data_IF_269585926540
#
_entry.id   IF_269585926540
#
_cell.length_a   1.000
_cell.length_b   1.000
_cell.length_c   1.000
_cell.angle_alpha   90.00
_cell.angle_beta   90.00
_cell.angle_gamma   90.00
#
_symmetry.space_group_name_H-M   'P 1'
#
loop_
_entity.id
_entity.type
_entity.pdbx_description
1 polymer ?
#
# COMPACT_ATOMS: atom_id res chain seq x y z
N UNK A 1 -1.09 -44.32 34.60
CA UNK A 1 -1.69 -42.94 34.99
C UNK A 1 -1.40 -42.24 33.40
N UNK A 2 -2.32 -42.94 32.25
CA UNK A 2 -2.23 -41.57 31.42
C UNK A 2 -2.59 -40.55 31.10
N UNK A 3 -1.42 -39.83 31.35
CA UNK A 3 -2.38 -38.30 31.06
C UNK A 3 -2.28 -37.20 29.43
N UNK A 4 -3.49 -37.32 29.45
CA UNK A 4 -4.20 -36.78 28.02
C UNK A 4 -4.14 -35.39 28.13
N UNK A 5 -2.71 -35.17 27.16
CA UNK A 5 -2.61 -33.93 27.23
C UNK A 5 -2.99 -33.38 26.16
N UNK A 6 -4.41 -32.75 26.36
CA UNK A 6 -5.47 -32.22 25.19
C UNK A 6 -4.42 -31.05 24.38
N UNK A 7 -4.14 -31.47 23.45
CA UNK A 7 -3.70 -30.38 22.22
C UNK A 7 -4.78 -29.41 22.32
N UNK A 8 -4.81 -28.19 22.53
CA UNK A 8 -5.46 -26.95 22.45
C UNK A 8 -4.81 -26.60 20.88
N UNK A 9 -5.29 -26.59 19.85
CA UNK A 9 -5.14 -25.44 18.57
C UNK A 9 -5.45 -24.35 18.92
N UNK A 10 -4.47 -23.52 19.42
CA UNK A 10 -4.46 -22.00 19.15
C UNK A 10 -4.81 -21.88 17.81
N UNK A 11 -6.06 -21.00 17.17
CA UNK A 11 -5.52 -20.60 15.68
C UNK A 11 -5.49 -19.05 16.02
N UNK A 12 -4.80 -18.81 15.97
CA UNK A 12 -4.18 -17.04 15.78
C UNK A 12 -5.11 -16.60 14.44
N UNK A 13 -5.74 -15.47 14.70
CA UNK A 13 -6.83 -14.92 13.46
C UNK A 13 -6.04 -13.73 13.27
N UNK A 14 -5.63 -13.74 12.13
CA UNK A 14 -4.93 -12.50 11.07
C UNK A 14 -5.82 -11.12 11.44
N UNK A 15 -4.64 -10.00 11.08
CA UNK A 15 -5.34 -8.95 11.69
C UNK A 15 -6.27 -8.44 10.66
N UNK A 16 -7.58 -7.57 10.96
CA UNK A 16 -8.72 -7.12 10.65
C UNK A 16 -8.77 -5.52 10.61
N UNK A 17 -7.98 -5.05 8.98
CA UNK A 17 -8.13 -3.67 8.60
C UNK A 17 -9.65 -2.97 8.82
N UNK A 18 -10.52 -2.47 8.84
CA UNK A 18 -11.76 -1.72 8.74
C UNK A 18 -11.31 0.10 8.07
N UNK A 19 -11.45 0.13 6.98
CA UNK A 19 -11.22 1.25 6.30
C UNK A 19 -12.44 2.12 6.02
N UNK A 20 -12.80 2.94 6.65
CA UNK A 20 -14.32 3.79 6.76
C UNK A 20 -14.03 4.97 5.27
N UNK A 21 -14.98 5.11 4.49
CA UNK A 21 -14.77 5.84 3.57
C UNK A 21 -15.82 6.29 3.20
N UNK A 22 -15.95 8.48 3.29
CA UNK A 22 -17.05 9.13 3.40
C UNK A 22 -17.95 8.72 2.32
N UNK A 23 -19.44 9.00 2.67
CA UNK A 23 -20.73 8.98 1.60
C UNK A 23 -20.24 7.27 0.79
N UNK A 24 -19.35 6.34 1.11
CA UNK A 24 -18.92 5.16 0.55
C UNK A 24 -19.88 4.19 1.15
N UNK A 25 -18.96 4.21 2.48
CA UNK A 25 -19.23 3.00 3.20
C UNK A 25 -17.81 1.97 3.58
N UNK A 26 -18.26 1.08 4.11
CA UNK A 26 -16.82 0.04 5.33
C UNK A 26 -16.36 -0.54 4.25
N UNK A 27 -15.37 -0.56 3.70
CA UNK A 27 -14.23 -1.97 3.43
C UNK A 27 -13.43 -2.65 4.87
N UNK A 28 -13.43 -3.94 4.49
CA UNK A 28 -12.73 -5.08 5.71
C UNK A 28 -11.89 -5.50 4.71
N UNK A 29 -10.66 -5.74 5.29
CA UNK A 29 -9.51 -6.15 5.01
C UNK A 29 -8.81 -7.21 5.64
N UNK A 30 -8.74 -8.63 5.35
CA UNK A 30 -7.60 -9.62 6.42
C UNK A 30 -6.49 -8.96 5.83
N UNK A 31 -5.91 -8.92 6.70
CA UNK A 31 -3.93 -9.01 6.24
C UNK A 31 -2.97 -9.98 7.04
N UNK A 32 -2.18 -10.15 5.78
CA UNK A 32 -1.51 -11.59 6.05
C UNK A 32 0.22 -11.59 6.01
N UNK A 33 0.20 -11.56 7.77
CA UNK A 33 1.61 -11.41 7.67
C UNK A 33 2.73 -12.88 7.55
N UNK A 34 2.09 -14.05 7.06
CA UNK A 34 3.09 -14.93 6.94
C UNK A 34 3.50 -14.69 5.19
N UNK A 35 2.30 -13.61 4.74
CA UNK A 35 3.24 -13.40 3.41
C UNK A 35 4.18 -12.05 3.50
N UNK A 36 3.80 -11.21 3.92
CA UNK A 36 4.55 -9.71 3.77
C UNK A 36 4.82 -9.02 5.64
N UNK A 37 5.37 -9.65 6.63
CA UNK A 37 5.42 -9.34 7.78
C UNK A 37 5.55 -7.80 8.29
N UNK A 38 7.12 -7.61 7.54
CA UNK A 38 7.19 -6.23 7.89
C UNK A 38 6.40 -4.81 7.16
N UNK A 39 5.58 -5.31 5.48
CA UNK A 39 3.94 -4.80 5.33
C UNK A 39 3.16 -4.73 5.84
N UNK A 40 3.08 -5.90 6.92
CA UNK A 40 1.68 -5.61 7.65
C UNK A 40 2.22 -5.06 8.71
N UNK A 41 3.08 -4.95 9.78
CA UNK A 41 3.26 -3.93 10.58
C UNK A 41 3.86 -2.94 10.26
N UNK A 42 3.99 -2.36 8.99
CA UNK A 42 4.08 -1.08 8.52
C UNK A 42 2.42 -0.02 8.43
N UNK A 43 1.58 -1.01 7.68
CA UNK A 43 0.65 -0.78 7.45
C UNK A 43 -0.39 -0.73 8.35
N UNK A 44 -0.44 -1.63 10.04
CA UNK A 44 -0.95 -1.45 11.01
C UNK A 44 -0.40 -0.26 12.03
N UNK A 45 0.08 -0.32 11.73
CA UNK A 45 1.33 0.55 12.93
C UNK A 45 0.75 2.26 12.20
N UNK A 46 0.93 2.84 10.79
CA UNK A 46 0.30 3.64 10.62
C UNK A 46 -1.27 3.74 10.32
N UNK A 47 -2.04 3.02 10.28
CA UNK A 47 -3.68 2.75 10.66
C UNK A 47 -3.97 3.23 11.66
N UNK A 48 -3.33 2.54 12.94
CA UNK A 48 -3.42 2.72 14.09
C UNK A 48 -3.21 3.91 14.86
N UNK A 49 -2.05 4.75 14.66
CA UNK A 49 -1.80 6.51 14.66
C UNK A 49 -2.72 6.62 14.14
N UNK A 50 -3.43 6.80 13.39
CA UNK A 50 -4.29 7.63 12.62
C UNK A 50 -3.60 8.19 11.27
N UNK A 51 -2.59 7.68 10.75
CA UNK A 51 -2.05 8.27 9.69
C UNK A 51 -3.21 8.48 8.06
N UNK A 52 -3.53 7.43 8.11
CA UNK A 52 -4.35 7.44 6.85
C UNK A 52 -5.83 8.15 7.18
N UNK A 53 -5.97 8.86 8.25
CA UNK A 53 -6.96 9.83 8.69
C UNK A 53 -7.20 11.15 7.80
N UNK A 54 -8.46 11.38 6.91
CA UNK A 54 -8.20 12.27 6.22
C UNK A 54 -7.84 12.16 4.45
N UNK A 55 -7.06 10.97 4.22
CA UNK A 55 -6.44 10.83 3.38
C UNK A 55 -7.10 10.63 2.04
N UNK A 56 -7.01 10.20 0.69
CA UNK A 56 -7.91 10.28 -0.57
C UNK A 56 -7.38 8.97 -1.01
N UNK A 57 -7.98 8.34 -1.55
CA UNK A 57 -8.28 7.29 -2.63
C UNK A 57 -7.92 8.18 -4.15
N UNK A 58 -6.40 8.99 -4.46
CA UNK A 58 -6.01 9.84 -5.53
C UNK A 58 -6.02 9.46 -6.80
N UNK A 59 -5.99 8.16 -7.05
CA UNK A 59 -6.01 7.28 -8.28
C UNK A 59 -7.10 5.85 -8.20
N UNK A 60 -7.85 6.18 -9.28
CA UNK A 60 -8.90 5.19 -9.63
C UNK A 60 -8.84 4.54 -11.17
N UNK A 61 -8.66 3.36 -11.46
CA UNK A 61 -8.41 2.69 -12.68
C UNK A 61 -9.75 1.85 -12.49
N UNK A 62 -10.78 1.85 -13.46
CA UNK A 62 -11.89 0.66 -13.88
C UNK A 62 -11.28 -0.34 -13.67
N UNK A 63 -11.71 -1.58 -13.37
CA UNK A 63 -10.95 -3.45 -14.10
C UNK A 63 -9.41 -3.04 -13.65
N UNK A 64 -9.19 -1.97 -12.61
CA UNK A 64 -7.20 -2.42 -12.21
C UNK A 64 -7.62 -2.21 -11.03
N UNK A 65 -7.68 -1.34 -10.63
CA UNK A 65 -6.78 -0.92 -8.60
C UNK A 65 -8.09 0.46 -8.63
N UNK A 66 -7.76 0.45 -7.12
CA UNK A 66 -7.96 1.94 -6.51
C UNK A 66 -6.65 1.65 -5.61
N UNK A 67 -5.92 3.51 -5.54
CA UNK A 67 -5.23 3.61 -5.20
C UNK A 67 -5.36 4.90 -3.78
N UNK A 68 -4.72 4.86 -2.37
CA UNK A 68 -4.73 5.88 -1.74
C UNK A 68 -3.69 5.54 -0.30
N UNK A 69 -4.01 6.37 -0.09
CA UNK A 69 -3.31 6.22 1.16
C UNK A 69 -1.91 7.91 1.19
N UNK A 70 -2.08 8.10 0.25
CA UNK A 70 -0.77 9.54 -0.14
C UNK A 70 -0.61 10.79 0.35
N UNK A 71 -0.54 11.01 1.72
CA UNK A 71 -0.47 12.17 2.51
C UNK A 71 -0.37 13.38 1.41
N UNK A 72 0.34 13.66 0.17
CA UNK A 72 0.18 14.44 -0.44
C UNK A 72 -0.81 14.34 -1.60
N UNK A 73 -1.80 13.33 -1.78
CA UNK A 73 -2.83 12.96 -2.85
C UNK A 73 -2.52 13.08 -4.54
N UNK A 74 -0.86 13.22 -4.81
CA UNK A 74 -0.99 13.43 -6.19
C UNK A 74 0.41 12.00 -6.32
N UNK A 75 0.83 11.42 -5.75
CA UNK A 75 1.50 10.01 -5.86
C UNK A 75 2.30 10.43 -5.30
N UNK A 76 2.81 11.09 -5.08
CA UNK A 76 4.37 11.22 -4.38
C UNK A 76 4.68 11.60 -2.86
N UNK A 77 3.84 11.27 -2.31
CA UNK A 77 4.15 11.75 -0.83
C UNK A 77 4.37 10.07 0.09
N UNK A 78 5.22 10.55 0.77
CA UNK A 78 5.97 8.96 1.85
C UNK A 78 5.05 9.51 3.16
N UNK A 79 4.94 8.36 4.21
CA UNK A 79 5.02 8.73 5.73
C UNK A 79 6.40 9.37 5.76
N UNK A 80 6.52 9.75 7.29
CA UNK A 80 7.69 9.82 8.08
C UNK A 80 7.60 8.71 9.18
N UNK A 81 9.04 8.95 9.74
CA UNK A 81 9.54 8.24 10.84
C UNK A 81 8.47 8.45 12.39
N UNK A 82 7.93 9.63 12.38
CA UNK A 82 7.30 10.16 13.03
C UNK A 82 5.26 9.63 12.73
N UNK A 83 5.40 9.43 11.73
CA UNK A 83 4.38 8.63 11.64
C UNK A 83 3.76 7.34 12.28
N UNK A 84 4.90 6.51 12.40
CA UNK A 84 5.41 5.85 12.89
C UNK A 84 5.60 5.46 14.64
N UNK A 85 5.35 6.97 15.13
CA UNK A 85 5.58 7.18 16.48
C UNK A 85 7.27 7.04 17.07
N UNK A 86 8.31 7.86 16.20
CA UNK A 86 9.34 8.14 16.62
C UNK A 86 9.37 10.10 16.20
N UNK A 87 10.49 10.24 16.93
CA UNK A 87 11.17 11.50 17.09
C UNK A 87 11.70 11.91 15.74
N UNK A 88 11.24 11.57 14.50
CA UNK A 88 11.89 12.27 13.30
C UNK A 88 10.50 12.51 11.94
N UNK A 89 10.94 13.70 11.45
CA UNK A 89 10.28 13.84 10.52
C UNK A 89 10.45 13.56 9.32
N UNK A 90 12.13 12.71 9.38
CA UNK A 90 12.23 12.32 8.20
C UNK A 90 11.44 11.22 7.48
N UNK A 91 11.31 10.96 6.08
CA UNK A 91 10.86 10.04 5.10
C UNK A 91 11.33 8.95 5.34
N UNK A 92 10.51 8.02 5.22
CA UNK A 92 11.39 6.48 5.32
C UNK A 92 10.63 5.52 4.18
N UNK A 93 10.88 4.61 3.61
CA UNK A 93 10.52 3.22 3.05
C UNK A 93 10.54 2.19 3.61
N UNK A 94 10.43 0.74 2.66
CA UNK A 94 10.54 -0.17 3.56
C UNK A 94 10.68 -1.23 2.30
N UNK A 95 11.58 -2.53 2.69
CA UNK A 95 11.62 -3.40 1.90
C UNK A 95 10.73 -4.05 1.10
N UNK A 96 10.85 -4.50 -0.07
CA UNK A 96 9.49 -5.03 -0.88
C UNK A 96 9.71 -6.21 -0.78
N UNK A 97 8.32 -7.26 -0.21
CA UNK A 97 8.17 -8.12 0.52
C UNK A 97 7.78 -8.74 -0.86
N UNK A 98 7.97 -9.44 -2.02
CA UNK A 98 8.08 -9.55 -3.29
C UNK A 98 9.07 -10.81 -3.72
N UNK A 99 8.60 -11.49 -4.61
CA UNK A 99 9.81 -12.89 -5.14
C UNK A 99 10.60 -12.00 -5.84
N UNK A 100 10.46 -11.07 -7.06
CA UNK A 100 11.57 -10.23 -7.73
C UNK A 100 12.35 -9.51 -6.76
N UNK A 101 11.97 -9.22 -5.47
CA UNK A 101 13.12 -8.71 -4.57
C UNK A 101 13.87 -9.60 -3.52
N UNK A 102 13.49 -11.36 -4.03
CA UNK A 102 14.04 -11.82 -3.03
C UNK A 102 12.80 -12.56 -1.62
N UNK A 103 11.74 -11.93 -1.67
CA UNK A 103 10.93 -12.83 -0.84
C UNK A 103 10.04 -14.18 -1.83
N UNK A 104 10.38 -15.39 -1.95
CA UNK A 104 9.66 -16.08 -1.94
C UNK A 104 8.65 -16.70 -1.42
N UNK A 105 8.42 -16.06 -0.15
CA UNK A 105 7.54 -16.80 0.63
C UNK A 105 5.97 -16.23 0.58
N UNK A 106 6.33 -14.57 -0.12
CA UNK A 106 4.84 -14.21 -0.56
C UNK A 106 4.35 -14.52 -2.28
N UNK A 107 3.35 -15.47 -1.66
CA UNK A 107 3.04 -16.17 -2.95
C UNK A 107 1.31 -15.65 -2.96
N UNK A 108 1.55 -14.85 -2.58
CA UNK A 108 -0.45 -13.96 -2.40
C UNK A 108 -0.30 -13.42 -3.75
N UNK A 109 -1.26 -14.28 -4.49
CA UNK A 109 -1.79 -13.66 -6.31
C UNK A 109 -2.62 -12.26 -6.05
N UNK A 110 -2.54 -11.56 -6.77
CA UNK A 110 -3.25 -10.05 -7.06
C UNK A 110 -4.69 -10.44 -8.07
N UNK A 111 -5.40 -11.47 -6.94
CA UNK A 111 -6.77 -11.76 -7.75
C UNK A 111 -7.39 -10.39 -7.48
N UNK A 112 -8.98 -10.17 -7.38
CA UNK A 112 -9.79 -9.54 -7.29
C UNK A 112 -9.94 -8.86 -5.93
N UNK A 113 -9.69 -8.14 -5.18
CA UNK A 113 -9.88 -7.75 -4.07
C UNK A 113 -8.44 -7.56 -3.01
N UNK A 114 -7.26 -7.57 -3.84
CA UNK A 114 -5.84 -8.14 -2.84
C UNK A 114 -5.65 -6.76 -2.89
N UNK A 115 -5.11 -6.52 -1.36
CA UNK A 115 -4.46 -4.69 -0.67
C UNK A 115 -3.06 -5.36 -1.33
N UNK A 116 -2.03 -4.44 -1.89
CA UNK A 116 -0.57 -4.72 -2.15
C UNK A 116 -0.29 -2.92 -1.79
N UNK A 117 1.28 -2.59 -1.67
CA UNK A 117 1.40 -1.81 -1.45
C UNK A 117 2.51 -0.91 -3.03
N UNK A 118 1.55 -0.04 -3.19
CA UNK A 118 2.29 1.15 -4.32
C UNK A 118 4.07 1.11 -3.58
N UNK A 119 4.72 0.76 -4.99
CA UNK A 119 5.93 1.22 -5.22
C UNK A 119 6.59 2.37 -6.24
N UNK A 120 7.57 2.79 -6.16
CA UNK A 120 8.39 3.71 -7.89
C UNK A 120 8.39 2.23 -8.57
N UNK A 121 8.81 2.89 -10.09
CA UNK A 121 9.06 2.07 -10.58
C UNK A 121 10.79 2.49 -11.46
N UNK A 122 11.64 2.71 -10.63
CA UNK A 122 12.89 3.35 -11.06
C UNK A 122 13.84 2.82 -12.15
N UNK A 123 12.97 1.57 -12.62
CA UNK A 123 13.95 0.69 -13.72
C UNK A 123 13.69 2.31 -15.50
N UNK A 124 12.50 2.37 -15.48
CA UNK A 124 12.11 3.23 -16.21
C UNK A 124 13.66 4.79 -16.64
N UNK A 125 14.36 4.72 -15.42
CA UNK A 125 15.35 5.76 -15.31
C UNK A 125 16.62 4.82 -16.11
N UNK A 126 16.76 3.59 -15.67
CA UNK A 126 17.64 2.41 -15.42
C UNK A 126 17.50 1.47 -14.87
N UNK A 127 18.06 0.01 -15.72
CA UNK A 127 17.51 -1.20 -14.82
C UNK A 127 18.07 -1.36 -14.25
N UNK A 128 19.60 -0.79 -13.90
CA UNK A 128 20.22 -0.96 -12.61
C UNK A 128 19.44 -0.32 -11.05
N UNK A 129 18.66 0.46 -11.60
CA UNK A 129 17.82 1.14 -10.52
C UNK A 129 16.34 0.34 -10.22
N UNK A 130 16.12 -1.19 -10.87
CA UNK A 130 15.36 -1.61 -9.90
C UNK A 130 15.24 -2.18 -9.05
N UNK A 131 16.02 -2.37 -8.27
CA UNK A 131 16.14 -2.54 -6.58
C UNK A 131 16.00 -1.72 -5.63
N UNK A 132 16.28 -0.32 -6.19
CA UNK A 132 16.19 1.18 -5.59
C UNK A 132 14.62 0.96 -5.42
N UNK A 133 13.93 1.14 -6.70
CA UNK A 133 12.70 1.00 -7.26
C UNK A 133 11.75 -0.03 -6.46
N UNK A 134 12.04 -1.33 -5.78
CA UNK A 134 11.68 -2.49 -5.06
C UNK A 134 11.65 -1.87 -3.92
N UNK A 135 12.53 -1.72 -3.19
CA UNK A 135 12.41 -0.88 -1.98
C UNK A 135 11.90 0.54 -1.51
N UNK A 136 10.69 0.79 -2.66
CA UNK A 136 10.61 2.71 -2.47
C UNK A 136 8.70 2.77 -1.72
N UNK A 137 8.73 1.40 -1.45
CA UNK A 137 7.11 1.14 -1.00
C UNK A 137 7.29 2.19 0.52
N UNK A 138 6.34 2.92 1.03
CA UNK A 138 6.37 4.15 1.84
C UNK A 138 4.51 3.32 2.88
N UNK A 139 3.49 4.43 2.58
CA UNK A 139 2.52 4.28 3.14
C UNK A 139 0.95 4.12 2.29
N UNK A 140 1.51 4.65 0.33
CA UNK A 140 0.34 4.15 0.00
C UNK A 140 0.22 3.00 -0.81
N UNK A 141 -1.01 2.18 -0.71
CA UNK A 141 -1.39 0.60 -1.02
C UNK A 141 -2.57 1.21 -2.52
N UNK A 142 -2.97 0.04 -3.19
CA UNK A 142 -4.07 -0.31 -3.52
C UNK A 142 -4.69 -1.67 -3.85
N UNK A 143 -6.14 -1.55 -4.00
CA UNK A 143 -6.84 -2.64 -3.73
C UNK A 143 -7.43 -2.74 -5.12
N UNK A 144 -7.32 -4.10 -5.91
CA UNK A 144 -7.29 -4.97 -7.08
C UNK A 144 -8.85 -5.09 -7.14
N UNK A 145 -9.79 -4.25 -8.40
CA UNK A 145 -10.92 -4.33 -8.55
C UNK A 145 -11.16 -5.72 -9.74
N UNK A 146 -10.34 -5.94 -10.27
CA UNK A 146 -9.94 -7.28 -10.66
C UNK A 146 -8.56 -8.43 -10.48
N UNK A 147 -9.08 -9.44 -11.54
CA UNK A 147 -7.37 -10.31 -11.59
C UNK A 147 -6.26 -9.53 -12.07
N UNK A 148 -5.10 -9.44 -11.74
CA UNK A 148 -3.95 -8.41 -12.31
C UNK A 148 -2.64 -9.71 -12.30
N UNK A 149 -2.88 -10.46 -11.57
CA UNK A 149 -1.95 -11.65 -11.64
C UNK A 149 -1.18 -11.52 -12.86
N UNK A 150 -1.18 -11.68 -13.95
CA UNK A 150 -0.43 -11.41 -14.91
C UNK A 150 0.59 -9.92 -15.08
N UNK A 151 -0.07 -9.22 -14.33
CA UNK A 151 0.97 -7.75 -13.80
C UNK A 151 1.44 -7.83 -13.02
N UNK A 152 1.31 -8.17 -12.14
CA UNK A 152 1.40 -7.98 -10.65
C UNK A 152 2.56 -8.89 -9.35
N UNK A 153 1.95 -10.15 -9.98
CA UNK A 153 2.46 -11.07 -9.27
C UNK A 153 4.01 -11.19 -9.16
N UNK A 154 4.48 -11.53 -8.17
CA UNK A 154 5.83 -11.35 -7.84
C UNK A 154 6.71 -9.92 -8.12
N UNK A 155 6.03 -9.04 -8.44
CA UNK A 155 6.40 -7.74 -8.46
C UNK A 155 6.02 -6.76 -7.97
N UNK A 156 5.08 -6.70 -6.51
CA UNK A 156 4.46 -6.45 -5.80
C UNK A 156 4.42 -6.80 -4.45
N UNK A 157 4.58 -6.18 -3.29
CA UNK A 157 4.21 -7.06 -1.83
C UNK A 157 2.54 -6.81 -1.58
N UNK A 158 1.67 -8.46 -2.40
CA UNK A 158 0.06 -8.15 -1.67
C UNK A 158 0.23 -9.01 -0.44
N UNK A 159 -0.59 -8.17 0.49
CA UNK A 159 -0.56 -8.43 1.76
C UNK A 159 -1.38 -8.68 2.89
N UNK A 160 -3.15 -8.66 2.14
CA UNK A 160 -4.60 -8.83 2.68
C UNK A 160 -5.40 -9.39 1.44
N UNK A 161 -6.21 -9.67 2.16
CA UNK A 161 -7.99 -9.31 0.72
C UNK A 161 -8.76 -9.14 1.64
N UNK A 162 -9.36 -8.22 0.85
CA UNK A 162 -10.96 -7.93 0.86
C UNK A 162 -12.00 -8.48 1.41
N UNK A 163 -12.61 -8.79 3.02
CA UNK A 163 -13.44 -10.10 3.13
C UNK A 163 -15.09 -9.32 3.01
N UNK A 164 -15.21 -8.00 3.18
CA UNK A 164 -16.50 -7.39 2.57
C UNK A 164 -16.20 -5.74 2.04
N UNK A 165 -17.06 -5.58 1.45
CA UNK A 165 -17.41 -3.99 0.61
C UNK A 165 -16.48 -3.95 -0.72
N UNK A 166 -16.80 -5.01 -1.26
CA UNK A 166 -16.20 -5.15 -2.35
C UNK A 166 -16.74 -4.03 -3.54
N UNK A 167 -18.72 -3.79 -2.81
CA UNK A 167 -19.43 -3.01 -4.30
C UNK A 167 -19.01 -2.17 -3.81
N UNK A 168 -18.46 -1.26 -2.44
CA UNK A 168 -17.48 0.14 -2.08
C UNK A 168 -16.41 0.09 -2.63
N UNK A 169 -15.40 -0.79 -2.95
CA UNK A 169 -14.51 -0.54 -3.71
C UNK A 169 -14.71 -0.98 -5.30
N UNK A 170 -15.89 -1.30 -5.41
CA UNK A 170 -16.16 -1.13 -7.15
C UNK A 170 -16.90 0.35 -7.67
N UNK A 171 -17.53 1.24 -6.36
CA UNK A 171 -17.97 2.21 -6.48
C UNK A 171 -17.26 3.64 -6.53
N UNK A 172 -15.67 3.02 -5.68
CA UNK A 172 -14.82 4.28 -5.87
C UNK A 172 -14.21 3.94 -7.05
N UNK A 173 -13.62 2.81 -7.25
CA UNK A 173 -13.04 2.63 -8.79
C UNK A 173 -14.06 3.17 -10.02
N UNK A 174 -14.81 3.50 -9.90
CA UNK A 174 -16.34 3.90 -11.08
C UNK A 174 -16.14 5.78 -10.83
N UNK A 175 -15.89 6.54 -9.75
CA UNK A 175 -16.03 7.72 -9.56
C UNK A 175 -15.39 8.73 -10.95
N UNK A 176 -15.85 9.54 -11.56
CA UNK A 176 -15.59 10.67 -12.43
C UNK A 176 -14.13 10.90 -11.72
N UNK A 177 -13.44 10.33 -13.06
CA UNK A 177 -11.94 10.96 -12.93
C UNK A 177 -11.80 12.23 -14.13
N UNK A 178 -10.12 12.80 -13.82
CA UNK A 178 -9.97 13.95 -14.15
C UNK A 178 -10.05 13.53 -16.11
N UNK A 179 -10.28 14.64 -17.01
CA UNK A 179 -10.07 14.38 -18.74
C UNK A 179 -8.94 15.43 -18.93
N UNK A 180 -8.80 15.68 -20.35
CA UNK A 180 -7.45 16.70 -20.59
C UNK A 180 -8.30 17.47 -20.68
N UNK A 181 -9.19 17.64 -20.65
CA UNK A 181 -9.83 19.01 -20.56
C UNK A 181 -10.39 19.48 -19.63
N UNK A 182 -9.89 19.00 -18.04
CA UNK A 182 -10.58 19.15 -16.82
C UNK A 182 -9.11 19.54 -16.35
N UNK A 183 -7.97 19.06 -16.72
CA UNK A 183 -6.70 19.12 -16.03
C UNK A 183 -6.43 20.63 -15.94
N UNK A 184 -5.71 20.89 -14.81
CA UNK A 184 -5.58 22.06 -14.36
C UNK A 184 -4.18 22.11 -14.48
N UNK A 185 -3.34 21.26 -14.68
CA UNK A 185 -1.62 21.11 -14.25
C UNK A 185 -1.42 20.25 -16.06
N UNK A 186 -0.61 21.25 -16.43
CA UNK A 186 -0.51 20.99 -18.09
C UNK A 186 1.33 19.78 -17.98
N UNK A 187 1.04 19.53 -16.78
CA UNK A 187 2.69 18.40 -16.33
C UNK A 187 2.33 16.89 -15.96
N UNK A 188 0.94 16.36 -16.26
CA UNK A 188 1.33 15.40 -15.90
C UNK A 188 0.45 14.08 -16.94
N UNK A 189 1.15 13.03 -16.96
CA UNK A 189 0.26 11.50 -17.47
C UNK A 189 -0.14 11.22 -16.70
N UNK A 190 -0.19 11.56 -15.18
CA UNK A 190 -0.56 11.20 -13.81
C UNK A 190 -1.86 11.21 -13.90
N UNK A 191 -2.88 12.27 -14.02
CA UNK A 191 -3.65 13.02 -14.18
C UNK A 191 -5.35 12.67 -14.54
N UNK A 192 -5.09 11.65 -15.43
CA UNK A 192 -6.12 11.14 -16.06
C UNK A 192 -6.85 9.80 -15.43
N UNK A 193 -6.12 9.52 -13.96
CA UNK A 193 -7.38 8.46 -12.99
C UNK A 193 -7.15 8.85 -11.61
N UNK A 194 -7.14 10.43 -12.02
CA UNK A 194 -7.35 11.36 -10.85
C UNK A 194 -8.86 11.59 -10.38
N UNK A 195 -9.48 11.22 -9.16
CA UNK A 195 -10.78 11.55 -8.98
C UNK A 195 -11.16 12.75 -9.09
N UNK A 196 -12.46 13.65 -10.30
CA UNK A 196 -12.26 14.94 -10.07
C UNK A 196 -12.77 15.41 -8.07
N UNK A 197 -13.30 14.60 -7.39
CA UNK A 197 -13.62 14.42 -6.53
C UNK A 197 -13.27 13.42 -5.83
N UNK A 198 -11.86 13.27 -4.90
CA UNK A 198 -10.59 12.41 -4.28
C UNK A 198 -11.90 11.63 -3.14
N UNK A 199 -12.58 10.31 -3.11
CA UNK A 199 -13.05 9.64 -2.65
C UNK A 199 -11.88 9.93 -0.89
N UNK A 200 -12.81 9.92 0.41
CA UNK A 200 -12.10 10.47 1.38
C UNK A 200 -11.88 9.53 2.47
N UNK A 201 -10.87 8.78 2.64
CA UNK A 201 -10.74 7.98 3.73
C UNK A 201 -10.88 8.56 5.15
N UNK A 202 -12.18 8.63 5.75
CA UNK A 202 -12.25 8.86 7.16
C UNK A 202 -11.74 8.44 8.38
N UNK A 203 -11.32 6.97 8.21
CA UNK A 203 -10.27 6.07 9.18
C UNK A 203 -10.18 4.61 8.57
N UNK A 204 -8.54 4.01 8.80
CA UNK A 204 -8.04 2.89 8.72
C UNK A 204 -7.98 2.46 9.82
N UNK A 205 -8.39 1.75 10.75
CA UNK A 205 -8.08 0.59 12.09
C UNK A 205 -7.95 -0.35 11.95
N UNK A 206 -6.68 -1.12 12.58
CA UNK A 206 -6.49 -3.11 12.42
C UNK A 206 -7.17 -2.94 13.60
N UNK A 207 -7.84 -4.18 13.55
CA UNK A 207 -8.07 -5.40 15.42
C UNK A 207 -6.62 -6.41 14.87
N UNK A 208 -5.84 -6.38 16.21
CA UNK A 208 -4.63 -7.19 15.97
C UNK A 208 -4.91 -8.55 16.93
N UNK A 209 -6.18 -8.81 17.51
CA UNK A 209 -6.78 -9.60 18.53
C UNK A 209 -5.43 -9.84 19.89
N UNK A 210 -5.18 -9.09 20.09
CA UNK A 210 -3.80 -8.21 21.07
C UNK A 210 -2.75 -9.12 20.79
N UNK A 211 -2.24 -9.60 19.79
CA UNK A 211 -1.15 -9.54 18.67
C UNK A 211 -0.27 -8.75 18.46
N UNK A 212 1.13 -8.47 19.30
CA UNK A 212 1.88 -7.31 18.44
C UNK A 212 2.78 -7.92 17.13
N UNK A 213 2.92 -7.06 16.27
CA UNK A 213 3.46 -7.05 15.25
C UNK A 213 5.22 -6.31 14.60
N UNK A 214 5.27 -5.72 15.90
CA UNK A 214 6.32 -4.95 16.07
C UNK A 214 6.21 -3.52 15.13
N UNK A 215 7.45 -3.22 14.92
CA UNK A 215 7.74 -2.00 14.16
C UNK A 215 8.34 -2.64 12.49
N UNK A 216 7.93 -1.72 11.85
CA UNK A 216 8.52 -2.41 10.56
C UNK A 216 10.11 -1.48 10.63
N UNK A 217 11.14 -2.72 9.87
CA UNK A 217 12.15 -2.28 9.22
C UNK A 217 12.59 -0.97 8.21
N UNK A 218 12.88 0.18 8.61
CA UNK A 218 12.98 1.35 7.84
C UNK A 218 13.78 1.71 7.05
N UNK A 219 13.77 2.14 5.69
CA UNK A 219 15.12 2.71 4.99
C UNK A 219 14.71 3.60 4.88
N UNK A 220 16.14 4.83 4.45
CA UNK A 220 16.16 5.72 3.97
C UNK A 220 15.80 5.81 2.53
N UNK A 221 15.03 6.88 1.62
CA UNK A 221 14.55 6.58 0.61
C UNK A 221 15.23 7.20 -0.44
N UNK A 222 14.94 6.43 -1.36
CA UNK A 222 16.27 6.58 -2.68
C UNK A 222 16.17 7.80 -3.60
N UNK A 223 16.98 8.88 -3.57
CA UNK A 223 16.71 10.25 -4.24
C UNK A 223 17.00 10.36 -5.67
N UNK A 224 16.43 9.92 -6.33
CA UNK A 224 16.32 9.76 -8.04
C UNK A 224 17.04 11.20 -8.26
N UNK A 225 16.93 12.20 -7.81
CA UNK A 225 17.00 13.50 -7.98
C UNK A 225 18.71 14.08 -7.90
N UNK A 226 18.99 13.28 -6.90
CA UNK A 226 20.52 13.18 -6.87
C UNK A 226 21.79 11.97 -7.58
N UNK A 227 20.76 11.17 -8.05
CA UNK A 227 21.09 10.00 -8.97
C UNK A 227 20.86 10.61 -10.14
N UNK A 228 19.80 11.30 -10.84
CA UNK A 228 20.21 11.85 -11.72
C UNK A 228 20.99 13.04 -12.33
N UNK A 229 21.05 13.70 -11.36
CA UNK A 229 22.19 14.61 -11.08
C UNK A 229 23.39 14.54 -11.38
N UNK A 230 23.74 13.47 -10.40
CA UNK A 230 25.20 12.57 -10.70
C UNK A 230 25.57 12.02 -12.20
N UNK A 231 24.91 11.67 -12.63
CA UNK A 231 24.46 11.24 -14.42
C UNK A 231 25.44 12.28 -15.05
N UNK A 232 24.46 13.36 -15.32
CA UNK A 232 24.40 14.73 -16.23
C UNK A 232 25.78 15.27 -15.70
N UNK A 233 26.71 15.62 -14.13
CA UNK A 233 27.78 16.40 -13.84
C UNK A 233 28.59 15.40 -13.10
N UNK A 234 28.93 14.68 -13.13
CA UNK A 234 29.74 13.14 -13.12
C UNK A 234 30.39 13.75 -11.98
N UNK A 235 29.75 14.03 -10.64
CA UNK A 235 29.94 13.96 -8.95
C UNK A 235 29.87 11.99 -8.73
#
# INVERSE_FOLDING_TARGET
TNTIIKKQNFYVQNPLATIEVENFGTIKVELYPNYAPETVANFITLANNGFYDGLTFHRTIPDFMIQGGDPNGDGTGNATLKDLGQDSDEEYTITGEFIANGNNDNTLKHERGVISMARSDYSSYSASLATEGYNSASCQFFITTEDSTDSLDGLYAAFGKVTEGMDVVDKIANVEVETRETQTDSNSELTQDRPVNPPVITSIRVETYGINYGMPETREPFDINSWYMSQMYGY
#
